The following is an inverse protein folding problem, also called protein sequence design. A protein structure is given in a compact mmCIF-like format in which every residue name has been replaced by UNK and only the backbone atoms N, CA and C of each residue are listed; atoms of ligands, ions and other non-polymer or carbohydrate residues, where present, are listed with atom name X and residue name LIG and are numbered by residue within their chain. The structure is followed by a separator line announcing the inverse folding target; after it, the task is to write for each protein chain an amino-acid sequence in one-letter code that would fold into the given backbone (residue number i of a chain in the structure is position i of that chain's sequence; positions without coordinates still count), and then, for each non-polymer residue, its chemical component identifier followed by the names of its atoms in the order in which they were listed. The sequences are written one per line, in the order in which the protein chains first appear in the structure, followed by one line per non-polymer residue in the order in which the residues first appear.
data_IF_653164866029
#
_entry.id   IF_653164866029
#
_cell.length_a   1.000
_cell.length_b   1.000
_cell.length_c   1.000
_cell.angle_alpha   90.00
_cell.angle_beta   90.00
_cell.angle_gamma   90.00
#
_symmetry.space_group_name_H-M   'P 1'
#
loop_
_entity.id
_entity.type
_entity.pdbx_description
1 polymer ?
#
# COMPACT_ATOMS: atom_id res chain seq x y z
N UNK A 1 10.44 -47.30 -36.65
CA UNK A 1 9.34 -45.89 -35.79
C UNK A 1 10.05 -45.33 -35.46
N UNK A 2 10.36 -43.63 -35.97
CA UNK A 2 11.48 -42.45 -35.69
C UNK A 2 10.54 -41.33 -35.00
N UNK A 3 10.98 -41.86 -33.41
CA UNK A 3 10.87 -40.50 -32.62
C UNK A 3 11.05 -38.92 -32.97
N UNK A 4 10.69 -38.23 -33.52
CA UNK A 4 10.91 -37.09 -33.80
C UNK A 4 11.37 -35.98 -32.54
N UNK A 5 12.10 -35.94 -32.15
CA UNK A 5 13.09 -34.85 -31.14
C UNK A 5 12.78 -33.51 -31.79
N UNK A 6 11.52 -32.89 -30.76
CA UNK A 6 11.39 -31.20 -31.22
C UNK A 6 12.42 -30.64 -30.54
N UNK A 7 12.98 -29.91 -31.73
CA UNK A 7 14.27 -28.88 -31.01
C UNK A 7 13.26 -27.92 -29.87
N UNK A 8 14.04 -27.24 -28.84
CA UNK A 8 13.50 -26.30 -28.11
C UNK A 8 14.49 -24.93 -28.54
N UNK A 9 14.09 -24.03 -29.13
CA UNK A 9 14.31 -22.54 -29.49
C UNK A 9 14.37 -21.77 -28.37
N UNK A 10 15.62 -21.40 -28.07
CA UNK A 10 16.24 -20.68 -27.01
C UNK A 10 16.68 -18.84 -27.66
N UNK A 11 15.95 -17.90 -26.97
CA UNK A 11 16.42 -16.72 -27.21
C UNK A 11 16.19 -15.95 -26.17
N UNK A 12 17.29 -14.82 -26.20
CA UNK A 12 17.65 -13.99 -24.91
C UNK A 12 17.50 -12.52 -25.65
N UNK A 13 16.66 -11.61 -24.48
CA UNK A 13 16.26 -10.31 -24.63
C UNK A 13 16.42 -9.82 -23.26
N UNK A 14 17.18 -8.60 -23.08
CA UNK A 14 17.39 -7.64 -21.77
C UNK A 14 17.51 -8.71 -20.63
N UNK A 15 18.36 -9.08 -20.97
CA UNK A 15 18.60 -10.35 -19.49
C UNK A 15 17.46 -11.49 -19.43
N UNK A 16 16.46 -11.33 -19.75
CA UNK A 16 15.73 -12.59 -19.50
C UNK A 16 16.29 -13.96 -20.15
N UNK A 17 15.91 -15.06 -20.36
CA UNK A 17 15.64 -16.43 -20.91
C UNK A 17 14.68 -17.00 -21.17
N UNK A 18 13.84 -16.76 -22.38
CA UNK A 18 12.55 -17.13 -22.72
C UNK A 18 13.17 -18.18 -23.06
N UNK A 19 11.69 -19.11 -23.13
CA UNK A 19 11.60 -21.06 -24.25
C UNK A 19 10.58 -20.93 -24.74
N UNK A 20 10.22 -21.25 -26.07
CA UNK A 20 8.46 -21.48 -27.08
C UNK A 20 9.22 -22.63 -27.44
N UNK A 21 7.69 -23.34 -27.56
CA UNK A 21 7.50 -25.27 -28.14
C UNK A 21 7.00 -24.42 -29.47
N UNK A 22 6.56 -22.93 -30.09
CA UNK A 22 5.78 -23.28 -31.60
C UNK A 22 6.65 -22.36 -32.24
N UNK A 23 6.55 -22.70 -33.60
CA UNK A 23 7.20 -21.81 -34.62
C UNK A 23 6.35 -20.91 -35.12
N UNK A 24 7.06 -19.37 -34.40
CA UNK A 24 6.55 -18.11 -34.51
C UNK A 24 7.19 -18.27 -36.44
N UNK A 25 6.19 -17.81 -37.59
CA UNK A 25 6.13 -17.48 -38.38
C UNK A 25 6.93 -16.31 -38.74
N UNK A 26 8.03 -15.78 -39.08
CA UNK A 26 8.43 -14.64 -39.44
C UNK A 26 7.93 -13.51 -40.29
N UNK A 27 7.19 -12.96 -39.74
CA UNK A 27 6.68 -11.89 -40.20
C UNK A 27 7.84 -11.04 -41.13
N UNK A 28 8.14 -10.36 -42.08
CA UNK A 28 8.99 -9.32 -42.65
C UNK A 28 9.53 -8.45 -42.22
N UNK A 29 10.20 -7.70 -42.16
CA UNK A 29 10.88 -6.30 -41.83
C UNK A 29 10.12 -5.22 -42.35
N UNK A 30 9.44 -5.44 -43.41
CA UNK A 30 9.15 -4.32 -44.26
C UNK A 30 7.18 -4.04 -43.64
N UNK A 31 6.49 -4.72 -42.91
CA UNK A 31 5.23 -4.23 -42.72
C UNK A 31 4.94 -3.55 -41.14
N UNK A 32 6.52 -3.24 -40.50
CA UNK A 32 6.74 -1.90 -39.46
C UNK A 32 6.98 -0.64 -39.83
N UNK A 33 7.72 -0.17 -41.08
CA UNK A 33 7.49 0.86 -41.24
C UNK A 33 6.19 1.42 -42.16
N UNK A 34 5.16 1.42 -42.03
CA UNK A 34 4.38 1.65 -42.57
C UNK A 34 3.32 1.87 -41.09
N UNK A 35 3.54 1.68 -39.96
CA UNK A 35 2.47 2.50 -38.65
C UNK A 35 3.55 3.68 -38.48
N UNK A 36 4.53 4.24 -38.56
CA UNK A 36 5.26 5.17 -38.06
C UNK A 36 4.90 6.48 -38.45
N UNK A 37 4.01 6.40 -40.01
CA UNK A 37 3.97 7.93 -40.88
C UNK A 37 2.55 8.37 -40.96
N UNK A 38 1.70 7.29 -39.89
CA UNK A 38 -0.01 7.96 -39.42
C UNK A 38 -0.12 9.05 -38.54
N UNK A 39 1.33 8.67 -37.82
CA UNK A 39 1.26 9.15 -36.06
C UNK A 39 1.67 11.34 -36.20
N UNK A 40 2.46 11.42 -37.00
CA UNK A 40 2.79 12.96 -37.42
C UNK A 40 2.39 13.60 -37.95
N UNK A 41 0.89 13.52 -38.90
CA UNK A 41 0.48 14.68 -39.49
C UNK A 41 -1.00 14.46 -39.25
N UNK A 42 -1.83 14.97 -37.65
CA UNK A 42 -3.11 15.69 -37.82
C UNK A 42 -3.58 15.43 -36.52
N UNK A 43 -2.80 17.47 -36.43
CA UNK A 43 -4.00 17.51 -35.32
C UNK A 43 -3.01 19.40 -35.20
N UNK A 44 -3.12 20.33 -36.58
CA UNK A 44 -3.18 21.65 -36.28
C UNK A 44 -4.21 22.29 -36.57
N UNK A 45 -4.72 22.79 -35.79
CA UNK A 45 -6.04 23.57 -35.92
C UNK A 45 -6.66 24.27 -34.53
N UNK A 46 -6.26 25.39 -34.15
CA UNK A 46 -7.45 26.29 -32.90
C UNK A 46 -8.52 26.41 -33.19
N UNK A 47 -9.42 26.95 -31.77
CA UNK A 47 -10.76 26.79 -31.92
C UNK A 47 -10.80 28.38 -31.95
N UNK A 48 -11.67 29.16 -32.47
CA UNK A 48 -12.33 30.26 -32.97
C UNK A 48 -12.70 31.38 -31.50
N UNK A 49 -12.18 32.64 -31.40
CA UNK A 49 -12.12 33.23 -30.26
C UNK A 49 -13.44 33.90 -30.32
N UNK A 50 -14.32 34.46 -29.79
CA UNK A 50 -15.39 35.09 -29.70
C UNK A 50 -14.96 36.26 -28.70
N UNK A 51 -15.50 37.35 -28.47
CA UNK A 51 -14.83 38.60 -27.14
C UNK A 51 -16.03 39.06 -26.36
N UNK A 52 -15.49 38.50 -25.01
CA UNK A 52 -16.31 38.79 -24.06
C UNK A 52 -15.56 39.90 -22.88
N UNK A 53 -15.94 40.49 -22.65
CA UNK A 53 -15.58 41.60 -21.77
C UNK A 53 -15.55 41.23 -19.77
N UNK A 54 -15.31 40.88 -19.29
CA UNK A 54 -15.57 41.04 -17.69
C UNK A 54 -14.24 40.98 -17.14
N UNK A 55 -14.27 42.02 -15.79
CA UNK A 55 -12.99 42.47 -14.71
C UNK A 55 -13.18 41.51 -14.23
N UNK A 56 -12.21 41.30 -13.64
CA UNK A 56 -11.58 41.34 -11.93
C UNK A 56 -12.62 40.43 -10.62
N UNK A 57 -11.92 39.27 -9.96
CA UNK A 57 -11.19 39.38 -8.99
C UNK A 57 -11.02 37.76 -8.54
N UNK A 58 -9.79 37.51 -8.66
CA UNK A 58 -9.51 35.84 -8.78
C UNK A 58 -8.22 36.47 -6.90
N UNK A 59 -8.49 35.77 -6.13
CA UNK A 59 -8.35 35.66 -4.88
C UNK A 59 -6.42 35.14 -5.48
N UNK A 60 -5.14 35.53 -4.99
CA UNK A 60 -4.33 34.82 -5.21
C UNK A 60 -4.31 33.14 -4.98
N UNK A 61 -3.37 32.32 -6.32
CA UNK A 61 -3.26 31.21 -5.93
C UNK A 61 -2.29 30.28 -4.89
N UNK A 62 -3.12 30.38 -4.18
CA UNK A 62 -1.67 28.97 -3.02
C UNK A 62 -1.39 28.33 -3.44
N UNK A 63 -0.37 28.51 -3.40
CA UNK A 63 1.29 27.86 -4.48
C UNK A 63 0.75 25.87 -4.26
N UNK A 64 0.68 25.43 -5.24
CA UNK A 64 0.02 23.71 -5.94
C UNK A 64 1.23 23.15 -5.99
N UNK A 65 2.58 23.89 -6.32
CA UNK A 65 3.73 23.33 -6.42
C UNK A 65 4.37 22.01 -5.16
N UNK A 66 4.09 22.65 -4.24
CA UNK A 66 5.09 21.86 -2.98
C UNK A 66 4.61 20.79 -2.20
N UNK A 67 3.30 20.33 -3.04
CA UNK A 67 2.99 18.89 -2.44
C UNK A 67 2.15 17.87 -3.31
N UNK A 68 2.41 17.91 -4.33
CA UNK A 68 2.81 16.90 -5.64
C UNK A 68 4.27 16.18 -5.56
N UNK A 69 5.26 16.87 -4.73
CA UNK A 69 6.98 17.02 -4.88
C UNK A 69 7.08 15.82 -3.92
N UNK A 70 6.40 15.27 -2.84
CA UNK A 70 6.73 14.81 -1.88
C UNK A 70 7.17 13.17 -1.95
N UNK A 71 5.96 12.23 -2.50
CA UNK A 71 6.34 11.17 -3.10
C UNK A 71 7.11 10.84 -4.27
N UNK A 72 7.43 11.98 -5.35
CA UNK A 72 8.03 12.15 -6.55
C UNK A 72 9.61 12.13 -5.88
N UNK A 73 9.97 13.05 -4.83
CA UNK A 73 11.27 13.15 -4.00
C UNK A 73 11.89 12.29 -3.37
N UNK A 74 10.74 10.65 -3.17
CA UNK A 74 11.39 9.77 -2.53
C UNK A 74 11.74 8.32 -3.75
N UNK A 75 11.67 9.21 -4.72
CA UNK A 75 11.88 8.01 -5.92
C UNK A 75 13.85 8.23 -6.31
N UNK A 76 14.35 7.10 -5.97
CA UNK A 76 15.52 7.36 -6.34
C UNK A 76 16.46 7.65 -7.71
N UNK A 77 17.41 8.09 -8.13
CA UNK A 77 17.67 8.39 -9.45
C UNK A 77 18.02 7.20 -10.38
N UNK A 78 17.20 7.09 -11.36
CA UNK A 78 17.71 6.41 -12.52
C UNK A 78 18.97 5.49 -12.59
N UNK A 79 19.24 4.27 -12.82
CA UNK A 79 21.16 3.88 -12.91
C UNK A 79 21.83 4.78 -12.27
N UNK A 80 21.51 5.12 -10.81
CA UNK A 80 22.53 5.84 -9.96
C UNK A 80 23.12 4.47 -9.25
N UNK A 81 24.47 4.65 -9.19
CA UNK A 81 25.01 3.50 -7.98
C UNK A 81 24.93 3.78 -6.68
N UNK A 82 24.89 2.60 -5.78
CA UNK A 82 24.43 2.85 -4.31
C UNK A 82 25.07 4.26 -4.07
N UNK A 83 26.36 4.30 -4.19
CA UNK A 83 26.76 5.62 -3.47
C UNK A 83 26.40 7.06 -4.17
N UNK A 84 25.60 6.89 -5.12
CA UNK A 84 25.30 8.10 -5.88
C UNK A 84 23.77 8.67 -5.16
N UNK A 85 22.94 7.15 -5.02
CA UNK A 85 22.09 7.06 -4.02
C UNK A 85 21.82 7.53 -2.56
N UNK A 86 23.09 7.01 -2.00
CA UNK A 86 23.04 7.39 -1.25
C UNK A 86 23.54 8.80 -0.58
N UNK A 87 24.18 9.40 -1.53
CA UNK A 87 24.57 11.13 -1.51
C UNK A 87 23.56 11.90 -1.81
N UNK A 88 22.58 11.43 -2.63
CA UNK A 88 21.00 11.60 -3.16
C UNK A 88 20.14 12.10 -1.83
N UNK A 89 20.37 10.75 -1.39
CA UNK A 89 19.19 10.42 0.34
C UNK A 89 19.54 11.48 0.62
N UNK A 90 20.85 11.46 1.54
CA UNK A 90 21.31 12.38 2.52
C UNK A 90 21.24 14.05 1.90
N UNK A 91 21.03 14.23 0.92
CA UNK A 91 20.44 15.57 0.55
C UNK A 91 19.21 15.94 0.23
N UNK A 92 18.60 14.77 0.27
CA UNK A 92 16.95 14.86 0.12
C UNK A 92 16.74 15.13 1.41
N UNK A 93 16.88 14.23 2.10
CA UNK A 93 16.38 13.36 3.23
C UNK A 93 15.27 14.67 4.30
N UNK A 94 16.90 15.74 4.20
CA UNK A 94 16.32 17.18 5.26
C UNK A 94 15.23 17.75 4.60
N UNK A 95 15.04 17.71 3.76
CA UNK A 95 13.98 18.12 2.76
C UNK A 95 12.47 18.06 2.71
N UNK A 96 12.32 16.97 3.23
CA UNK A 96 11.00 16.05 3.33
C UNK A 96 10.85 16.25 3.87
N UNK A 97 11.46 15.53 5.65
CA UNK A 97 11.53 15.50 6.58
C UNK A 97 11.56 16.69 7.95
N UNK A 98 11.75 18.11 7.30
CA UNK A 98 12.09 19.48 7.27
C UNK A 98 11.28 19.99 8.43
N UNK A 99 11.08 19.07 9.08
CA UNK A 99 9.73 19.67 10.08
C UNK A 99 10.41 19.90 11.66
N UNK A 100 10.77 20.95 12.33
CA UNK A 100 11.36 21.12 13.84
C UNK A 100 11.26 20.04 14.52
N UNK A 101 12.17 19.60 14.44
CA UNK A 101 12.65 17.97 14.98
C UNK A 101 12.44 18.20 16.59
N UNK A 102 12.52 19.15 17.07
CA UNK A 102 12.96 19.70 18.87
C UNK A 102 11.68 20.09 19.07
N UNK A 103 10.33 20.77 18.59
CA UNK A 103 9.28 21.26 18.73
C UNK A 103 7.90 20.25 18.82
N UNK A 104 8.71 18.95 18.09
CA UNK A 104 7.40 18.05 17.49
C UNK A 104 7.22 16.90 18.30
N UNK A 105 8.42 16.52 19.52
CA UNK A 105 8.68 15.11 19.65
C UNK A 105 7.36 14.61 20.44
N UNK A 106 7.73 15.54 22.12
CA UNK A 106 6.84 15.75 22.41
C UNK A 106 5.10 16.08 22.66
N UNK A 107 5.00 16.63 21.32
CA UNK A 107 3.89 16.74 20.37
C UNK A 107 2.98 15.58 19.96
N UNK A 108 4.13 15.10 18.97
CA UNK A 108 3.41 13.33 18.18
C UNK A 108 2.98 12.33 19.46
N UNK A 109 3.65 12.34 20.90
CA UNK A 109 3.24 11.03 21.34
C UNK A 109 2.16 11.79 22.17
N UNK A 110 1.82 12.64 22.88
CA UNK A 110 0.89 13.78 22.87
C UNK A 110 -0.32 13.22 22.21
N UNK A 111 -0.48 13.79 20.93
CA UNK A 111 -1.39 13.75 19.95
C UNK A 111 -1.73 12.30 19.84
N UNK A 112 -0.96 11.22 19.85
CA UNK A 112 -1.64 9.82 19.76
C UNK A 112 -2.33 9.46 21.28
N UNK A 113 -1.49 9.70 21.77
CA UNK A 113 -2.28 9.24 23.04
C UNK A 113 -3.31 10.20 23.47
N UNK A 114 -3.99 11.36 23.60
CA UNK A 114 -4.86 12.27 23.45
C UNK A 114 -6.12 11.78 22.52
N UNK A 115 -5.58 11.64 21.28
CA UNK A 115 -6.80 11.30 20.41
C UNK A 115 -7.24 9.29 20.95
N UNK A 116 -6.48 8.73 21.47
CA UNK A 116 -6.59 7.55 22.02
C UNK A 116 -7.36 7.70 23.52
N UNK A 117 -7.12 8.43 24.09
CA UNK A 117 -8.03 8.96 25.44
C UNK A 117 -9.35 9.25 25.19
N UNK A 118 -9.69 10.25 24.21
CA UNK A 118 -10.64 11.26 24.31
C UNK A 118 -11.25 10.43 23.22
N UNK A 119 -11.17 9.31 22.60
CA UNK A 119 -12.11 7.97 22.26
C UNK A 119 -12.19 6.72 22.70
N UNK A 120 -12.84 6.60 23.64
CA UNK A 120 -13.00 5.10 23.93
C UNK A 120 -12.83 3.99 22.92
N UNK A 121 -12.04 3.99 22.13
CA UNK A 121 -12.00 2.91 20.98
C UNK A 121 -11.79 1.94 21.09
N UNK A 122 -12.38 1.10 21.14
CA UNK A 122 -11.96 -1.08 21.72
C UNK A 122 -11.16 -1.13 20.54
N UNK A 123 -11.22 -1.03 19.18
CA UNK A 123 -10.25 -1.47 18.18
C UNK A 123 -9.33 0.24 17.75
N UNK A 124 -7.71 -0.09 17.55
CA UNK A 124 -7.09 1.16 17.35
C UNK A 124 -5.92 0.71 15.94
N UNK A 125 -6.96 1.41 15.16
CA UNK A 125 -6.60 1.31 13.46
C UNK A 125 -5.56 2.18 13.30
N UNK A 126 -4.43 1.90 12.47
CA UNK A 126 -3.46 2.87 12.04
C UNK A 126 -3.12 2.59 10.60
N UNK A 127 -2.53 3.66 9.72
CA UNK A 127 -2.52 3.21 8.34
C UNK A 127 -1.17 4.35 8.14
N UNK A 128 -0.56 3.99 6.82
CA UNK A 128 0.40 5.27 6.21
C UNK A 128 0.25 5.44 4.93
N UNK A 129 0.06 7.17 4.92
CA UNK A 129 0.06 7.67 3.45
C UNK A 129 1.38 8.12 3.52
N UNK A 130 1.96 8.05 1.81
CA UNK A 130 3.33 8.51 1.91
C UNK A 130 2.71 9.32 0.29
N UNK A 131 1.98 10.15 0.01
CA UNK A 131 1.60 10.04 -1.53
C UNK A 131 0.73 11.59 -1.34
N UNK A 132 0.57 12.11 -2.34
CA UNK A 132 -0.26 13.79 -2.21
C UNK A 132 -1.39 13.56 -1.48
N UNK A 133 -2.20 14.60 -1.38
CA UNK A 133 -3.42 14.25 -0.79
C UNK A 133 -4.71 14.01 -2.17
N UNK A 134 -3.84 14.94 -2.80
CA UNK A 134 -4.85 14.57 -4.42
C UNK A 134 -5.16 12.97 -4.51
N UNK A 135 -4.10 11.90 -4.51
CA UNK A 135 -4.25 10.71 -4.98
C UNK A 135 -5.08 9.91 -3.81
N UNK A 136 -5.42 10.79 -2.95
CA UNK A 136 -5.76 10.00 -1.72
C UNK A 136 -7.79 9.87 -2.35
N UNK A 137 -7.35 8.73 -3.14
CA UNK A 137 -8.63 8.83 -4.11
C UNK A 137 -9.95 8.17 -3.43
N UNK A 138 -10.83 7.90 -3.92
CA UNK A 138 -12.15 7.35 -4.11
C UNK A 138 -11.98 5.83 -2.99
N UNK A 139 -11.25 4.92 -3.70
CA UNK A 139 -10.50 3.64 -3.24
C UNK A 139 -9.87 3.61 -1.60
N UNK A 140 -9.26 4.62 -1.84
CA UNK A 140 -8.84 4.59 -0.62
C UNK A 140 -9.57 5.16 0.37
N UNK A 141 -10.31 5.98 0.09
CA UNK A 141 -11.40 6.73 1.05
C UNK A 141 -12.60 5.32 1.60
N UNK A 142 -13.22 4.81 0.12
CA UNK A 142 -13.80 3.78 0.80
C UNK A 142 -13.47 2.56 1.57
N UNK A 143 -11.83 2.43 1.37
CA UNK A 143 -11.20 1.15 2.25
C UNK A 143 -11.55 1.70 3.74
N UNK A 144 -10.87 3.27 4.23
CA UNK A 144 -11.13 3.16 5.29
C UNK A 144 -12.61 3.35 5.94
N UNK A 145 -13.43 3.96 4.81
CA UNK A 145 -15.19 3.60 5.87
C UNK A 145 -15.32 2.14 5.71
N UNK A 146 -14.91 1.40 5.17
CA UNK A 146 -15.02 -0.11 5.71
C UNK A 146 -14.68 -0.10 6.86
N UNK A 147 -13.68 0.06 7.38
CA UNK A 147 -13.02 -0.14 9.27
C UNK A 147 -14.50 0.21 9.81
N UNK A 148 -14.65 1.73 9.56
CA UNK A 148 -15.83 2.40 10.32
C UNK A 148 -17.23 0.97 10.03
N UNK A 149 -17.56 0.74 8.75
CA UNK A 149 -18.62 -0.07 8.88
C UNK A 149 -18.61 -1.27 9.99
N UNK A 150 -17.76 -1.91 9.93
CA UNK A 150 -17.56 -3.02 10.63
C UNK A 150 -17.48 -3.06 11.74
N UNK A 151 -17.28 -1.71 12.15
CA UNK A 151 -16.92 -1.26 13.57
C UNK A 151 -17.80 -0.12 14.44
N UNK A 152 -18.15 0.30 13.48
CA UNK A 152 -18.79 1.86 13.95
C UNK A 152 -18.64 2.51 14.91
N UNK A 153 -18.78 3.45 15.83
CA UNK A 153 -17.73 4.21 16.81
C UNK A 153 -17.04 3.37 17.53
N UNK A 154 -16.52 1.93 17.78
CA UNK A 154 -15.67 1.08 18.78
C UNK A 154 -14.00 1.50 17.42
N UNK A 155 -14.26 1.98 16.47
CA UNK A 155 -12.90 1.93 16.16
C UNK A 155 -12.36 3.43 15.77
N UNK A 156 -11.11 3.25 15.74
CA UNK A 156 -10.13 4.47 16.12
C UNK A 156 -9.41 4.19 14.84
N UNK A 157 -9.02 5.13 13.93
CA UNK A 157 -8.28 5.28 12.59
C UNK A 157 -6.94 6.52 12.89
N UNK A 158 -5.71 6.40 12.96
CA UNK A 158 -5.09 7.67 12.93
C UNK A 158 -4.02 6.72 11.56
N UNK A 159 -4.07 8.08 10.33
CA UNK A 159 -3.39 7.70 9.14
C UNK A 159 -1.90 9.03 9.22
N UNK A 160 -1.26 7.95 9.02
CA UNK A 160 0.12 8.66 9.58
C UNK A 160 1.08 8.98 8.18
N UNK A 161 0.99 10.21 7.85
CA UNK A 161 0.74 10.95 6.75
C UNK A 161 1.44 12.64 7.22
N UNK A 162 2.48 13.34 6.66
CA UNK A 162 2.45 14.54 6.52
C UNK A 162 2.11 15.30 5.58
N UNK A 163 1.09 14.53 4.31
CA UNK A 163 0.80 15.50 3.27
C UNK A 163 -0.61 14.88 3.89
N UNK A 164 -1.50 14.11 4.69
CA UNK A 164 -2.92 14.77 5.34
C UNK A 164 -3.02 15.11 6.43
N UNK A 165 -2.13 15.44 6.84
CA UNK A 165 -1.68 16.34 8.08
C UNK A 165 -1.69 17.70 7.86
N UNK A 166 -2.85 18.01 7.06
CA UNK A 166 -2.72 19.31 6.18
C UNK A 166 -4.52 19.49 6.15
N UNK A 167 -4.39 20.85 5.92
CA UNK A 167 -6.03 21.93 5.40
C UNK A 167 -6.92 20.87 4.45
N UNK A 168 -6.09 20.85 3.68
CA UNK A 168 -6.53 19.55 2.12
C UNK A 168 -6.88 18.25 2.86
N UNK A 169 -5.62 17.75 3.58
CA UNK A 169 -6.36 16.51 4.62
C UNK A 169 -7.20 16.70 5.34
N UNK A 170 -7.43 17.38 6.14
CA UNK A 170 -8.43 17.39 7.12
C UNK A 170 -9.92 17.84 5.80
N UNK A 171 -9.63 18.49 4.96
CA UNK A 171 -10.85 18.40 4.28
C UNK A 171 -11.72 17.25 3.11
N UNK A 172 -10.12 16.23 2.95
CA UNK A 172 -10.87 14.65 2.57
C UNK A 172 -11.27 14.48 3.59
N UNK A 173 -10.82 14.08 4.75
CA UNK A 173 -11.46 13.54 6.05
C UNK A 173 -12.50 14.20 6.27
N UNK A 174 -13.11 15.13 6.04
CA UNK A 174 -14.46 16.21 7.38
C UNK A 174 -15.23 15.48 6.86
N UNK A 175 -15.83 14.28 5.91
CA UNK A 175 -17.02 14.00 5.79
C UNK A 175 -17.39 12.58 6.66
N UNK A 176 -15.84 12.11 7.30
CA UNK A 176 -16.08 11.09 8.36
C UNK A 176 -15.87 11.78 9.71
N UNK A 177 -14.84 12.59 9.72
CA UNK A 177 -15.25 13.64 11.34
C UNK A 177 -16.39 14.46 11.64
N UNK A 178 -16.30 14.51 10.46
CA UNK A 178 -18.37 15.36 10.95
C UNK A 178 -19.55 14.36 11.10
N UNK A 179 -19.35 13.45 10.74
CA UNK A 179 -20.18 11.76 10.91
C UNK A 179 -19.26 11.57 12.48
N UNK A 180 -18.78 12.24 13.08
CA UNK A 180 -18.59 11.59 14.53
C UNK A 180 -17.99 10.47 14.30
N UNK A 181 -16.90 9.98 12.97
CA UNK A 181 -16.11 8.98 13.25
C UNK A 181 -14.60 9.40 13.69
N UNK A 182 -13.70 8.58 14.78
CA UNK A 182 -12.19 8.73 14.89
C UNK A 182 -11.57 8.81 13.93
N UNK A 183 -11.59 9.59 12.71
CA UNK A 183 -10.13 9.41 12.09
C UNK A 183 -9.52 10.75 12.33
N UNK A 184 -8.16 10.52 12.48
CA UNK A 184 -7.29 11.97 12.07
C UNK A 184 -5.91 11.25 11.46
N UNK A 185 -5.31 12.73 10.69
CA UNK A 185 -4.02 12.29 9.82
C UNK A 185 -3.12 12.76 11.02
N UNK A 186 -1.58 12.23 11.41
CA UNK A 186 -0.80 12.84 11.80
C UNK A 186 0.69 12.71 11.25
N UNK A 187 1.65 13.78 10.98
CA UNK A 187 2.49 13.74 10.39
C UNK A 187 3.57 12.91 11.69
N UNK A 188 4.51 11.51 11.41
CA UNK A 188 5.22 10.73 12.18
C UNK A 188 6.35 11.32 12.41
N UNK A 189 6.57 11.58 13.70
CA UNK A 189 7.64 11.62 14.19
C UNK A 189 8.97 11.07 13.75
N UNK A 190 9.85 10.84 13.22
CA UNK A 190 10.32 8.98 12.95
C UNK A 190 11.50 8.76 14.20
N UNK A 191 12.35 10.07 14.23
CA UNK A 191 13.26 9.84 15.44
C UNK A 191 12.13 9.77 17.30
N UNK A 192 11.06 9.92 17.55
CA UNK A 192 10.47 9.18 19.00
C UNK A 192 10.06 8.37 18.53
N UNK A 193 9.74 7.56 17.28
CA UNK A 193 8.97 6.45 17.02
C UNK A 193 10.16 5.05 16.96
N UNK A 194 11.66 5.46 16.68
CA UNK A 194 12.48 4.66 16.35
C UNK A 194 13.44 4.95 17.70
N UNK A 195 13.10 5.43 18.76
CA UNK A 195 14.04 6.12 19.96
C UNK A 195 13.98 4.75 20.32
N UNK A 196 15.30 4.02 20.99
CA UNK A 196 15.51 2.62 21.74
C UNK A 196 14.76 1.16 20.83
N UNK A 197 14.70 1.41 19.19
CA UNK A 197 14.95 0.22 18.81
C UNK A 197 15.94 -0.24 17.98
N UNK A 198 16.10 -1.56 17.56
CA UNK A 198 16.93 -1.69 16.84
C UNK A 198 17.10 -1.02 15.73
N UNK A 199 16.06 -0.35 15.08
CA UNK A 199 16.42 0.60 13.62
C UNK A 199 16.72 1.97 14.07
N UNK A 200 16.84 2.34 14.92
CA UNK A 200 17.69 3.77 15.63
C UNK A 200 18.62 3.67 14.51
N UNK A 201 19.53 3.37 14.66
CA UNK A 201 21.34 3.04 14.41
C UNK A 201 21.17 3.27 12.66
N UNK A 202 20.06 1.85 12.25
CA UNK A 202 20.05 2.05 10.74
C UNK A 202 19.56 3.21 10.31
N UNK A 203 18.71 3.68 10.91
CA UNK A 203 17.42 5.21 10.43
C UNK A 203 18.97 5.96 10.36
N UNK A 204 20.02 6.17 11.24
CA UNK A 204 20.92 7.42 11.21
C UNK A 204 21.98 7.08 10.44
N UNK A 205 22.38 5.85 10.26
CA UNK A 205 23.19 5.84 8.86
C UNK A 205 22.42 5.83 7.65
N UNK A 206 21.42 5.75 7.66
CA UNK A 206 20.19 6.25 6.38
C UNK A 206 20.66 7.59 5.76
N UNK A 207 20.13 7.80 7.19
CA UNK A 207 20.03 9.54 7.24
C UNK A 207 21.48 10.41 6.67
N UNK A 208 22.25 9.42 7.10
CA UNK A 208 23.84 10.12 7.19
C UNK A 208 24.84 9.70 5.87
N UNK A 209 23.79 9.04 5.12
CA UNK A 209 24.21 8.57 3.64
C UNK A 209 25.13 7.50 4.19
N UNK A 210 25.26 6.11 4.93
CA UNK A 210 26.09 5.73 5.26
C UNK A 210 25.11 4.15 4.72
N UNK A 211 23.81 4.61 4.49
CA UNK A 211 23.48 3.11 3.96
C UNK A 211 22.50 3.55 2.67
N UNK A 212 22.65 2.73 1.79
CA UNK A 212 21.86 2.81 0.64
C UNK A 212 20.44 2.59 0.39
N UNK A 213 19.79 3.46 0.46
CA UNK A 213 18.07 3.64 0.06
C UNK A 213 17.61 2.30 -0.70
N UNK A 214 18.38 2.12 -1.73
CA UNK A 214 18.01 1.30 -2.84
C UNK A 214 17.50 1.87 -3.94
N UNK A 215 17.11 1.06 -4.94
CA UNK A 215 16.63 1.67 -6.45
C UNK A 215 15.00 1.15 -6.16
N UNK A 216 13.98 0.86 -5.07
CA UNK A 216 13.08 0.56 -5.01
C UNK A 216 12.33 2.71 -4.24
N UNK A 217 11.27 2.81 -5.17
CA UNK A 217 10.89 4.02 -4.00
C UNK A 217 11.06 4.06 -2.77
N UNK A 218 11.75 5.02 -1.79
CA UNK A 218 11.90 4.89 -0.67
C UNK A 218 10.73 5.22 0.39
N UNK A 219 9.33 5.55 -0.15
CA UNK A 219 8.40 5.65 0.38
C UNK A 219 8.07 4.15 0.97
N UNK A 220 7.62 3.24 0.31
CA UNK A 220 7.62 1.97 0.57
C UNK A 220 8.44 1.02 1.44
N UNK A 221 9.88 1.14 1.36
CA UNK A 221 10.17 1.00 2.79
C UNK A 221 10.42 1.22 3.58
N UNK A 222 9.71 3.27 3.76
CA UNK A 222 9.60 3.97 4.99
C UNK A 222 8.08 3.55 5.51
N UNK A 223 7.30 2.89 4.71
CA UNK A 223 5.89 2.57 5.07
C UNK A 223 6.08 0.86 6.15
N UNK A 224 7.09 0.13 5.62
CA UNK A 224 7.29 -0.99 5.82
C UNK A 224 7.95 -0.81 7.34
N UNK A 225 9.05 0.04 7.24
CA UNK A 225 9.43 0.75 8.85
C UNK A 225 8.26 1.53 9.94
N UNK A 226 7.69 2.55 9.29
CA UNK A 226 6.48 2.77 10.34
C UNK A 226 5.60 1.92 11.04
N UNK A 227 5.01 0.97 10.11
CA UNK A 227 4.15 0.14 10.85
C UNK A 227 4.99 -1.02 11.12
N UNK A 228 6.33 -1.03 11.25
CA UNK A 228 6.54 -1.79 12.59
C UNK A 228 6.83 -1.36 14.02
N UNK A 229 7.62 0.38 14.09
CA UNK A 229 7.79 0.98 14.80
C UNK A 229 6.42 1.61 15.56
N UNK A 230 5.29 1.77 15.06
CA UNK A 230 4.38 2.44 15.38
C UNK A 230 3.63 1.27 16.08
N UNK A 231 3.60 0.14 15.54
CA UNK A 231 2.82 -1.17 16.10
C UNK A 231 3.38 -1.39 17.51
N UNK A 232 5.19 -1.18 17.74
CA UNK A 232 5.66 -1.95 18.48
C UNK A 232 5.40 -0.67 20.09
N UNK A 233 5.17 0.82 19.57
CA UNK A 233 5.12 1.84 20.26
C UNK A 233 3.49 1.77 20.91
N UNK A 234 3.13 1.68 20.39
CA UNK A 234 1.24 1.82 20.69
C UNK A 234 0.23 0.52 20.35
N UNK A 235 1.03 -0.06 19.50
CA UNK A 235 0.56 -1.73 19.22
C UNK A 235 -1.09 -1.64 18.62
N UNK A 236 -2.39 -2.14 18.63
CA UNK A 236 -3.59 -1.92 17.58
C UNK A 236 -3.03 -3.09 16.30
N UNK A 237 -3.83 -2.37 15.45
CA UNK A 237 -3.88 -2.76 13.91
C UNK A 237 -3.65 -1.96 12.64
N UNK A 238 -2.02 -2.15 12.39
CA UNK A 238 -1.52 -1.96 11.21
C UNK A 238 -2.38 -2.70 9.79
N UNK A 239 -3.08 -1.51 9.35
CA UNK A 239 -3.70 -1.96 7.51
C UNK A 239 -3.10 -0.98 6.24
N UNK A 240 -2.55 -1.98 5.58
CA UNK A 240 -2.19 -0.93 4.05
C UNK A 240 -3.66 -0.08 3.38
N UNK A 241 -3.70 0.99 3.19
CA UNK A 241 -4.89 1.91 2.42
C UNK A 241 -5.87 1.04 1.54
N UNK A 242 -5.58 0.02 0.86
CA UNK A 242 -6.20 -0.72 0.45
C UNK A 242 -6.70 -2.25 0.62
N UNK A 243 -7.33 -2.36 1.75
CA UNK A 243 -7.31 -2.83 2.39
C UNK A 243 -9.12 -2.99 2.76
N UNK A 244 -9.79 -3.83 2.62
CA UNK A 244 -11.13 -3.64 2.90
C UNK A 244 -11.89 -4.47 3.82
N UNK A 245 -12.05 -3.66 4.96
CA UNK A 245 -12.35 -4.37 6.28
C UNK A 245 -14.11 -4.74 6.29
N UNK A 246 -14.18 -6.06 5.70
CA UNK A 246 -15.54 -6.85 6.12
C UNK A 246 -15.96 -6.86 7.22
N UNK A 247 -15.64 -7.36 7.78
CA UNK A 247 -15.71 -7.90 9.53
C UNK A 247 -14.93 -6.93 10.83
N UNK A 248 -15.44 -7.11 12.39
CA UNK A 248 -14.79 -6.89 13.08
C UNK A 248 -13.58 -7.59 13.68
N UNK A 249 -12.82 -6.42 13.41
CA UNK A 249 -11.73 -7.26 14.52
C UNK A 249 -11.22 -7.32 15.87
N UNK A 250 -12.52 -6.99 16.54
CA UNK A 250 -12.31 -6.99 17.92
C UNK A 250 -11.14 -8.46 18.60
N UNK A 251 -12.00 -9.37 18.37
CA UNK A 251 -11.53 -11.34 18.26
C UNK A 251 -10.01 -11.21 17.94
N UNK A 252 -9.02 -10.11 17.41
CA UNK A 252 -7.98 -10.41 16.55
C UNK A 252 -7.09 -10.04 18.00
N UNK A 253 -5.68 -10.68 18.00
CA UNK A 253 -4.95 -10.63 18.53
C UNK A 253 -3.52 -10.93 18.68
N UNK A 254 -2.39 -10.35 18.46
CA UNK A 254 -1.09 -11.17 18.06
C UNK A 254 -1.14 -12.10 17.12
N UNK A 255 -1.57 -11.36 15.79
CA UNK A 255 -2.25 -12.14 14.46
C UNK A 255 -1.46 -11.64 13.51
N UNK A 256 -1.31 -12.21 12.12
CA UNK A 256 -0.78 -12.08 10.78
C UNK A 256 -1.04 -13.01 9.97
N UNK A 257 -1.92 -12.32 8.58
CA UNK A 257 -2.17 -13.03 7.52
C UNK A 257 -0.93 -13.87 7.33
N UNK A 258 -1.54 -15.42 6.47
CA UNK A 258 -0.72 -16.28 5.36
C UNK A 258 -1.14 -15.78 3.89
N UNK A 259 -0.55 -15.06 3.51
CA UNK A 259 -0.61 -15.06 1.82
C UNK A 259 -0.78 -16.09 1.45
N UNK A 260 -0.16 -17.28 0.96
CA UNK A 260 -0.30 -18.11 0.11
C UNK A 260 0.21 -19.11 1.43
N UNK A 261 -0.42 -20.88 0.49
CA UNK A 261 -0.18 -22.13 1.38
C UNK A 261 0.33 -23.00 0.40
N UNK A 262 1.09 -23.80 0.85
CA UNK A 262 1.19 -25.34 0.22
C UNK A 262 0.09 -26.20 0.18
N UNK A 263 0.55 -27.36 -0.81
CA UNK A 263 -0.70 -28.17 -0.63
C UNK A 263 -1.36 -28.95 0.32
N UNK A 264 -0.36 -28.62 1.69
CA UNK A 264 -0.72 -29.36 2.49
C UNK A 264 -1.24 -28.10 3.74
N UNK A 265 -1.86 -26.94 3.65
CA UNK A 265 -2.17 -25.94 4.51
C UNK A 265 -0.89 -25.23 5.07
N UNK A 266 0.35 -25.49 5.08
CA UNK A 266 1.05 -24.98 5.12
C UNK A 266 1.48 -23.24 5.11
N UNK A 267 1.37 -22.35 5.80
CA UNK A 267 1.97 -20.84 4.78
C UNK A 267 2.99 -21.50 4.46
N UNK A 268 3.19 -20.51 3.20
CA UNK A 268 4.34 -20.34 2.43
C UNK A 268 5.10 -19.14 2.17
N UNK A 269 4.01 -18.30 2.43
CA UNK A 269 4.37 -16.51 2.61
C UNK A 269 3.11 -16.10 3.52
N UNK A 270 4.07 -15.03 4.76
CA UNK A 270 2.86 -14.25 5.48
C UNK A 270 3.34 -12.75 4.73
N UNK A 271 2.62 -11.60 4.94
CA UNK A 271 2.27 -10.75 4.77
C UNK A 271 2.08 -9.72 5.28
N UNK A 272 2.64 -8.51 6.05
CA UNK A 272 2.37 -7.46 6.22
C UNK A 272 1.28 -5.96 6.30
N UNK A 273 1.07 -6.31 5.00
CA UNK A 273 -0.63 -5.81 4.56
C UNK A 273 -1.54 -5.23 5.90
N UNK A 274 -1.28 -6.32 6.59
CA UNK A 274 -2.27 -6.35 7.64
C UNK A 274 -1.16 -7.05 8.91
N UNK A 275 -1.47 -6.14 10.39
CA UNK A 275 -0.66 -6.92 11.21
C UNK A 275 -1.22 -6.46 12.60
N UNK A 276 -2.01 -7.23 13.51
CA UNK A 276 -1.95 -7.12 14.70
C UNK A 276 -1.53 -7.45 16.14
N UNK A 277 -0.82 -6.72 16.77
CA UNK A 277 -0.14 -6.79 18.05
C UNK A 277 -0.18 -6.26 18.99
N UNK A 278 -0.47 -6.54 20.12
CA UNK A 278 -0.04 -5.82 21.06
C UNK A 278 1.23 -4.84 21.67
N UNK A 279 0.96 -3.57 22.30
CA UNK A 279 2.12 -2.84 22.20
C UNK A 279 3.40 -3.41 23.09
N UNK A 280 4.91 -3.06 22.25
CA UNK A 280 6.07 -3.94 23.29
C UNK A 280 6.18 -5.19 22.71
N UNK A 281 5.05 -5.99 21.80
CA UNK A 281 5.56 -7.17 21.45
C UNK A 281 6.78 -7.89 21.25
N UNK A 282 7.10 -8.94 21.66
CA UNK A 282 8.60 -9.29 21.20
C UNK A 282 8.79 -9.57 19.82
N UNK A 283 7.95 -10.79 18.96
CA UNK A 283 7.91 -10.47 17.69
C UNK A 283 7.87 -9.60 16.73
N UNK A 284 7.25 -8.32 17.15
CA UNK A 284 7.58 -7.19 16.35
C UNK A 284 8.97 -6.36 16.56
N UNK A 285 9.45 -6.12 17.41
CA UNK A 285 10.85 -6.13 18.14
C UNK A 285 12.15 -6.91 17.02
N UNK A 286 11.67 -7.63 17.09
CA UNK A 286 12.56 -8.77 16.11
C UNK A 286 12.42 -8.87 14.52
N UNK A 287 11.01 -8.30 14.37
CA UNK A 287 10.83 -7.35 13.23
C UNK A 287 12.19 -6.91 12.46
N UNK A 288 11.96 -5.75 13.24
CA UNK A 288 12.41 -4.28 13.50
C UNK A 288 14.08 -4.53 13.34
N UNK A 289 14.66 -5.72 14.06
CA UNK A 289 16.05 -6.12 14.26
C UNK A 289 16.49 -6.62 12.85
N UNK A 290 15.27 -7.84 12.32
CA UNK A 290 15.21 -8.45 10.55
C UNK A 290 15.37 -7.01 9.83
N UNK A 291 14.79 -6.06 10.16
CA UNK A 291 14.74 -4.69 9.01
C UNK A 291 15.88 -3.89 9.01
N UNK A 292 16.46 -3.93 10.56
CA UNK A 292 17.96 -3.06 10.24
C UNK A 292 18.90 -3.79 9.62
N UNK A 293 19.08 -5.70 9.85
CA UNK A 293 20.24 -6.26 9.84
C UNK A 293 19.95 -6.35 8.51
N UNK A 294 19.52 -6.83 8.04
CA UNK A 294 19.16 -7.31 6.49
C UNK A 294 18.62 -6.22 5.23
N UNK A 295 18.07 -5.08 5.78
CA UNK A 295 17.80 -4.23 4.77
C UNK A 295 18.34 -4.35 3.24
N UNK A 296 17.13 -4.64 2.22
CA UNK A 296 17.44 -4.55 0.54
C UNK A 296 16.67 -3.25 0.48
N UNK A 297 16.68 -2.77 -0.38
CA UNK A 297 16.28 -1.23 -0.63
C UNK A 297 16.17 -1.54 -2.10
N UNK A 298 16.76 -2.99 -2.68
CA UNK A 298 16.99 -2.59 -4.25
C UNK A 298 16.05 -4.09 -4.48
N UNK A 299 15.29 -4.84 -3.05
CA UNK A 299 14.54 -6.32 -3.62
C UNK A 299 13.24 -6.18 -3.30
N UNK A 300 11.94 -6.67 -4.21
CA UNK A 300 11.15 -6.07 -3.69
C UNK A 300 10.32 -6.70 -2.85
N UNK A 301 9.16 -6.25 -2.15
CA UNK A 301 8.81 -6.97 -0.34
C UNK A 301 9.63 -7.79 0.23
N UNK A 302 11.34 -7.58 0.23
CA UNK A 302 12.55 -8.13 0.82
C UNK A 302 12.32 -7.44 2.01
N UNK A 303 11.71 -6.44 2.41
CA UNK A 303 11.77 -5.59 3.64
C UNK A 303 10.56 -5.93 4.27
N UNK A 304 9.08 -6.17 3.75
CA UNK A 304 8.07 -6.32 3.92
C UNK A 304 7.66 -7.69 3.82
N UNK A 305 6.78 -7.96 2.93
CA UNK A 305 5.97 -9.80 3.49
C UNK A 305 7.29 -11.08 3.35
N UNK A 306 8.52 -10.99 2.87
CA UNK A 306 9.48 -11.79 3.21
C UNK A 306 10.05 -11.61 4.58
N UNK A 307 10.57 -10.64 5.16
CA UNK A 307 10.70 -10.14 6.51
C UNK A 307 10.10 -11.29 6.96
N UNK A 308 9.20 -10.51 7.34
CA UNK A 308 7.70 -11.50 8.07
C UNK A 308 8.07 -12.68 8.51
N UNK A 309 7.71 -13.05 6.93
CA UNK A 309 7.80 -14.79 7.16
C UNK A 309 9.46 -15.40 7.54
N UNK A 310 10.85 -14.46 7.03
CA UNK A 310 11.65 -14.94 7.53
C UNK A 310 11.34 -15.17 9.40
N UNK A 311 11.18 -14.25 10.04
CA UNK A 311 11.21 -14.11 11.01
C UNK A 311 10.50 -14.96 11.73
N UNK A 312 9.31 -15.00 11.08
CA UNK A 312 8.16 -16.01 11.71
C UNK A 312 8.81 -17.30 11.25
N UNK A 313 9.04 -17.90 10.43
CA UNK A 313 9.46 -19.25 10.19
C UNK A 313 10.90 -19.63 11.07
N UNK A 314 11.83 -18.54 11.46
CA UNK A 314 12.77 -18.66 12.10
C UNK A 314 12.48 -18.82 13.93
N UNK A 315 11.40 -18.41 14.14
CA UNK A 315 11.06 -18.31 15.54
C UNK A 315 9.67 -19.34 15.49
N UNK A 316 9.04 -20.11 14.54
CA UNK A 316 7.97 -20.44 14.60
C UNK A 316 8.24 -21.73 15.89
N UNK A 317 9.29 -22.16 16.03
CA UNK A 317 9.67 -23.23 16.89
C UNK A 317 9.47 -22.72 18.65
N UNK A 318 9.66 -21.90 18.81
CA UNK A 318 9.93 -20.87 20.02
C UNK A 318 7.77 -20.29 20.31
N UNK A 319 7.61 -21.02 21.11
CA UNK A 319 6.32 -20.57 21.89
C UNK A 319 6.38 -19.21 22.40
N UNK A 320 7.16 -18.83 22.80
CA UNK A 320 7.38 -17.58 23.82
C UNK A 320 6.75 -16.38 23.36
N UNK A 321 6.56 -16.65 21.58
CA UNK A 321 5.80 -15.01 20.96
C UNK A 321 4.66 -14.99 20.96
N UNK A 322 3.56 -15.91 21.19
CA UNK A 322 2.21 -16.34 21.29
C UNK A 322 1.78 -15.71 20.25
N UNK A 323 1.80 -16.02 18.86
CA UNK A 323 1.37 -15.58 17.09
C UNK A 323 0.54 -16.47 17.18
N UNK A 324 -0.37 -15.79 16.43
CA UNK A 324 -1.28 -16.40 15.59
C UNK A 324 -0.89 -16.52 14.12
N UNK A 325 -0.62 -17.37 12.89
CA UNK A 325 -1.17 -17.14 11.72
C UNK A 325 -2.47 -17.27 11.13
N UNK A 326 -3.11 -16.54 10.91
CA UNK A 326 -4.44 -16.54 10.42
C UNK A 326 -4.38 -17.15 8.84
N UNK A 327 -5.52 -18.29 7.93
CA UNK A 327 -5.16 -18.77 7.04
C UNK A 327 -5.48 -17.72 5.57
N UNK A 328 -5.15 -17.72 4.25
CA UNK A 328 -5.15 -16.89 3.13
C UNK A 328 -6.66 -16.62 3.01
N UNK A 329 -7.59 -17.10 3.42
CA UNK A 329 -9.09 -16.61 3.29
C UNK A 329 -9.86 -15.09 4.16
N UNK A 330 -8.70 -15.30 5.55
CA UNK A 330 -8.44 -14.14 6.27
C UNK A 330 -8.79 -12.90 5.86
N UNK A 331 -7.70 -12.61 5.08
CA UNK A 331 -7.37 -11.20 4.59
C UNK A 331 -6.81 -10.80 2.79
N UNK A 332 -6.41 -12.36 2.73
CA UNK A 332 -6.04 -12.57 1.26
C UNK A 332 -6.73 -13.67 0.49
N UNK A 333 -7.96 -13.45 0.23
CA UNK A 333 -9.13 -14.66 -0.15
C UNK A 333 -8.37 -14.44 -1.81
N UNK A 334 -7.90 -13.43 -2.45
CA UNK A 334 -7.51 -13.67 -3.83
C UNK A 334 -6.05 -13.56 -4.20
N UNK A 335 -4.89 -14.19 -4.76
CA UNK A 335 -3.77 -13.22 -4.79
C UNK A 335 -3.56 -12.21 -6.15
N UNK A 336 -2.11 -11.50 -5.94
CA UNK A 336 -2.28 -10.46 -6.68
C UNK A 336 -2.12 -11.04 -8.10
N UNK A 337 -1.96 -12.16 -8.48
CA UNK A 337 -1.85 -12.19 -10.08
C UNK A 337 -3.64 -12.49 -10.67
N UNK A 338 -4.60 -12.79 -10.11
CA UNK A 338 -5.77 -13.58 -9.73
C UNK A 338 -6.87 -11.86 -9.51
N UNK A 339 -6.37 -10.69 -8.84
CA UNK A 339 -6.82 -9.89 -8.58
C UNK A 339 -7.92 -9.34 -9.40
N UNK A 340 -7.31 -9.08 -10.57
CA UNK A 340 -8.55 -8.45 -11.72
C UNK A 340 -9.67 -9.16 -11.89
N UNK A 341 -9.73 -10.25 -11.59
CA UNK A 341 -10.79 -10.96 -11.73
C UNK A 341 -12.14 -10.37 -10.72
N UNK A 342 -11.46 -9.61 -9.91
CA UNK A 342 -12.38 -8.97 -8.46
C UNK A 342 -13.23 -7.96 -9.32
N UNK A 343 -12.27 -6.88 -10.22
CA UNK A 343 -12.67 -5.59 -10.55
C UNK A 343 -13.73 -5.49 -11.99
N UNK A 344 -14.15 -7.00 -12.21
CA UNK A 344 -14.55 -7.32 -13.87
C UNK A 344 -15.73 -8.07 -13.08
N UNK A 345 -17.17 -7.31 -14.18
CA UNK A 345 -18.64 -7.62 -14.32
C UNK A 345 -18.58 -8.98 -15.47
N UNK A 346 -19.70 -10.01 -14.34
CA UNK A 346 -19.76 -11.32 -15.42
C UNK A 346 -19.66 -11.13 -16.76
N UNK A 347 -18.85 -12.07 -17.36
CA UNK A 347 -18.93 -12.05 -18.75
C UNK A 347 -19.49 -13.05 -19.29
N UNK A 348 -19.97 -13.86 -19.21
CA UNK A 348 -20.79 -15.14 -19.06
C UNK A 348 -21.36 -15.65 -17.78
N UNK A 349 -22.34 -16.71 -18.26
CA UNK A 349 -23.09 -17.67 -17.22
C UNK A 349 -21.80 -18.10 -16.23
N UNK A 350 -21.10 -18.69 -16.46
CA UNK A 350 -20.26 -19.53 -15.96
C UNK A 350 -18.99 -18.53 -15.12
N UNK A 351 -18.41 -17.49 -15.44
CA UNK A 351 -18.33 -16.16 -14.75
C UNK A 351 -19.03 -15.84 -13.68
N UNK A 352 -20.10 -15.49 -14.05
CA UNK A 352 -21.12 -15.09 -13.19
C UNK A 352 -21.52 -16.07 -11.86
N UNK A 353 -21.62 -17.51 -11.94
CA UNK A 353 -21.97 -18.61 -11.43
C UNK A 353 -20.24 -18.81 -9.92
N UNK A 354 -18.98 -18.34 -10.93
CA UNK A 354 -18.09 -18.27 -10.00
C UNK A 354 -17.98 -17.08 -9.06
N UNK A 355 -18.52 -16.08 -9.24
CA UNK A 355 -18.72 -14.98 -8.65
C UNK A 355 -19.17 -14.91 -7.42
N UNK A 356 -20.78 -15.17 -7.81
CA UNK A 356 -21.51 -16.08 -6.60
C UNK A 356 -20.71 -16.71 -6.17
N UNK A 357 -20.40 -18.04 -6.46
CA UNK A 357 -19.55 -18.98 -5.34
C UNK A 357 -18.25 -17.99 -4.11
N UNK A 358 -17.84 -17.28 -5.37
CA UNK A 358 -16.57 -16.43 -4.58
C UNK A 358 -17.17 -15.28 -3.43
N UNK A 359 -18.32 -14.94 -4.01
CA UNK A 359 -19.51 -14.12 -2.40
C UNK A 359 -19.91 -14.69 -1.39
N UNK A 360 -20.33 -15.81 -1.90
CA UNK A 360 -20.89 -16.51 -0.75
C UNK A 360 -19.69 -17.02 0.33
N UNK A 361 -18.04 -17.37 -0.23
CA UNK A 361 -17.39 -17.61 0.55
C UNK A 361 -16.72 -16.72 1.42
N UNK A 362 -16.68 -15.08 0.41
CA UNK A 362 -16.17 -14.09 1.25
C UNK A 362 -17.31 -13.45 2.57
N UNK A 363 -18.80 -13.98 2.38
CA UNK A 363 -19.32 -13.82 3.81
C UNK A 363 -19.50 -14.87 4.61
N UNK A 364 -18.39 -15.92 4.49
CA UNK A 364 -18.27 -16.80 5.57
C UNK A 364 -17.61 -16.72 6.67
N UNK A 365 -17.76 -17.35 7.85
CA UNK A 365 -17.61 -16.76 9.38
C UNK A 365 -15.38 -17.06 9.11
N UNK A 366 -14.84 -16.68 8.83
CA UNK A 366 -13.13 -16.56 8.83
C UNK A 366 -12.70 -15.33 7.58
N UNK A 367 -13.91 -14.61 6.82
CA UNK A 367 -13.18 -13.61 6.11
C UNK A 367 -13.02 -11.95 6.65
N UNK A 368 -12.29 -11.54 7.49
CA UNK A 368 -12.23 -10.07 7.89
C UNK A 368 -11.56 -9.02 6.98
N UNK A 369 -11.21 -9.65 6.06
CA UNK A 369 -10.93 -8.29 5.12
C UNK A 369 -10.54 -8.87 3.72
N UNK A 370 -10.01 -7.76 2.52
CA UNK A 370 -10.11 -8.24 1.34
C UNK A 370 -8.56 -7.27 1.54
N UNK A 371 -7.28 -7.93 1.25
CA UNK A 371 -6.24 -6.61 0.66
C UNK A 371 -6.50 -6.31 -1.02
N UNK A 372 -6.59 -5.53 -1.40
CA UNK A 372 -6.53 -5.07 -3.15
C UNK A 372 -5.33 -5.07 -3.88
N UNK A 373 -3.76 -5.11 -3.17
CA UNK A 373 -3.29 -5.09 -3.99
C UNK A 373 -3.11 -4.17 -4.98
N UNK A 374 -2.89 -2.35 -4.69
CA UNK A 374 -2.73 -1.65 -5.35
C UNK A 374 -1.55 -1.46 -6.21
N UNK A 375 -0.86 -1.70 -5.98
CA UNK A 375 0.49 -1.92 -6.88
C UNK A 375 0.19 -2.73 -8.48
N UNK A 376 -0.92 -3.66 -8.23
CA UNK A 376 -1.63 -4.39 -9.60
C UNK A 376 -2.83 -3.79 -10.13
N UNK A 377 -3.40 -3.28 -8.98
CA UNK A 377 -4.79 -3.30 -8.98
C UNK A 377 -5.02 -1.69 -9.47
N UNK A 378 -4.29 -0.40 -8.97
CA UNK A 378 -4.73 0.75 -8.73
C UNK A 378 -4.82 1.23 -10.51
N UNK A 379 -4.75 0.55 -11.85
CA UNK A 379 -5.53 0.94 -12.79
C UNK A 379 -6.36 0.30 -13.66
N UNK A 380 -7.14 -0.64 -12.88
CA UNK A 380 -7.97 -1.44 -12.60
C UNK A 380 -9.36 -0.25 -12.17
N UNK A 381 -10.37 -0.09 -13.49
CA UNK A 381 -11.61 0.14 -13.08
C UNK A 381 -12.53 -0.85 -12.37
N UNK A 382 -13.15 -0.21 -11.23
CA UNK A 382 -14.20 -1.37 -10.53
C UNK A 382 -15.30 -1.08 -11.55
N UNK A 383 -15.95 -2.19 -12.16
CA UNK A 383 -17.02 -2.47 -12.88
C UNK A 383 -18.36 -2.68 -12.21
N UNK A 384 -19.42 -2.11 -12.38
CA UNK A 384 -21.18 -2.38 -11.90
C UNK A 384 -21.12 -3.72 -12.03
N UNK A 385 -21.43 -3.94 -11.01
CA UNK A 385 -21.43 -5.61 -10.77
C UNK A 385 -20.39 -6.57 -10.59
N UNK A 386 -18.94 -6.17 -10.22
CA UNK A 386 -18.09 -6.61 -10.04
C UNK A 386 -18.22 -7.28 -8.58
N UNK A 387 -17.00 -8.20 -7.89
CA UNK A 387 -17.05 -8.79 -6.56
C UNK A 387 -16.30 -7.58 -5.77
N UNK A 388 -15.85 -7.09 -6.25
CA UNK A 388 -15.17 -5.35 -4.85
C UNK A 388 -15.77 -4.53 -5.33
N UNK A 389 -16.90 -3.91 -6.30
CA UNK A 389 -18.11 -3.17 -6.56
C UNK A 389 -19.27 -3.32 -5.40
N UNK A 390 -19.37 -4.77 -5.64
CA UNK A 390 -20.20 -5.31 -4.71
C UNK A 390 -20.27 -5.49 -2.97
N UNK A 391 -18.73 -5.35 -2.82
CA UNK A 391 -18.36 -5.39 -1.11
C UNK A 391 -18.28 -3.68 -0.73
N UNK A 392 -17.78 -2.87 -1.77
CA UNK A 392 -18.12 -1.68 -1.63
C UNK A 392 -19.11 -1.43 -1.10
N UNK A 393 -20.27 -1.67 -1.64
CA UNK A 393 -21.51 -1.31 -2.06
C UNK A 393 -22.30 -1.37 -0.22
N UNK A 394 -21.94 -2.57 0.09
CA UNK A 394 -21.87 -3.30 1.31
C UNK A 394 -21.58 -3.22 2.34
N UNK A 395 -20.47 -2.40 1.96
CA UNK A 395 -19.14 -1.92 3.24
C UNK A 395 -18.90 -0.51 3.58
N UNK A 396 -19.66 0.48 2.47
CA UNK A 396 -19.12 1.90 2.51
C UNK A 396 -20.32 2.57 3.92
N UNK A 397 -19.63 3.61 4.27
CA UNK A 397 -21.08 4.42 4.81
C UNK A 397 -21.98 5.82 3.86
N UNK A 398 -20.72 6.15 3.81
CA UNK A 398 -21.14 7.86 2.78
C UNK A 398 -21.08 6.90 1.17
N UNK A 399 -20.33 6.10 0.57
CA UNK A 399 -20.18 4.98 -0.46
C UNK A 399 -20.29 5.95 -2.00
N UNK A 400 -19.46 7.47 -1.83
CA UNK A 400 -19.29 8.18 -2.88
C UNK A 400 -18.19 7.54 -3.48
N UNK A 401 -18.44 7.78 -4.97
CA UNK A 401 -17.67 6.87 -5.77
C UNK A 401 -16.89 5.66 -6.48
N UNK A 402 -17.53 4.82 -6.03
CA UNK A 402 -17.32 3.44 -5.86
C UNK A 402 -16.83 2.84 -7.29
N UNK A 403 -17.65 3.69 -8.37
CA UNK A 403 -17.55 3.90 -9.81
C UNK A 403 -16.43 4.61 -10.66
N UNK A 404 -16.31 5.75 -9.90
CA UNK A 404 -15.04 6.62 -10.41
C UNK A 404 -13.93 6.03 -10.50
N UNK A 405 -13.35 5.36 -10.02
CA UNK A 405 -11.97 4.98 -9.87
C UNK A 405 -10.89 4.39 -11.12
#
# INVERSE_FOLDING_TARGET
MNKKKKKMIVFHLNGYRFCSRTKLQVFSAASLAAIVIVIFFSDTSPPPSFPGRHRNNNPTPLKRDSIESQSARLVPPPNATARQRMLWFKNTFPQIFKSNENSRRDQFDQRVRKFYSERECKVRFFTTWIASPDSFGAREFLSMESIFKAHRQDACLIILSQSLDSELGRGILSPMIESGFGVIAMTPDLPSLLEKTPVEKWYEDLRNGEKDPGEIPFAQNLSNLIRLAFLYRYGGVFLDTDFIVTRSFSKLKNCIGAQSVDRRGKWTRLNNAVLVFEPGHALVHEFMREFALTFDGNKWGHNGPYLVSRVVDRVSKNDSFSLTVLPPMAFYPVDWIHIDGFFEKPRDDRHGRWMEAKMAQLREDGTYGIHLWNMQSRRKRIEKGSIIGTIFSQHCIICKGIYDS
#
